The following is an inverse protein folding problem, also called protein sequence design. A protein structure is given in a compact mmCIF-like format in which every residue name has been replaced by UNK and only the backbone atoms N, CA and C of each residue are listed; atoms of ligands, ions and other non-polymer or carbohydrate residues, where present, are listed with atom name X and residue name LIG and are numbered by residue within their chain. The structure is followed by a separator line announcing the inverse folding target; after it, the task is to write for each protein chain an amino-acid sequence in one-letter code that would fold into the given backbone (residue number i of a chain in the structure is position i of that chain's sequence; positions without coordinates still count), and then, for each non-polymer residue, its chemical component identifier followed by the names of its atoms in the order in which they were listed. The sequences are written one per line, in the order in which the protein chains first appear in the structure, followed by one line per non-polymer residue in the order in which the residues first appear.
data_IF_839692155713
#
_entry.id   IF_839692155713
#
_cell.length_a   1.000
_cell.length_b   1.000
_cell.length_c   1.000
_cell.angle_alpha   90.00
_cell.angle_beta   90.00
_cell.angle_gamma   90.00
#
_symmetry.space_group_name_H-M   'P 1'
#
loop_
_entity.id
_entity.type
_entity.pdbx_description
1 polymer ?
#
# COMPACT_ATOMS: atom_id res chain seq x y z
N UNK A 1 37.16 1.73 -33.52
CA UNK A 1 36.69 2.85 -33.69
C UNK A 1 35.00 2.05 -32.74
N UNK A 2 34.77 1.99 -31.79
CA UNK A 2 33.78 1.79 -30.83
C UNK A 2 33.82 2.70 -29.87
N UNK A 3 32.42 3.15 -30.63
CA UNK A 3 32.18 4.36 -28.73
C UNK A 3 31.00 3.70 -28.28
N UNK A 4 32.33 3.53 -26.63
CA UNK A 4 31.55 2.33 -25.61
C UNK A 4 30.63 3.90 -24.84
N UNK A 5 29.61 3.95 -24.81
CA UNK A 5 29.06 4.81 -23.95
C UNK A 5 28.69 4.25 -22.60
N UNK A 6 29.81 5.14 -21.54
CA UNK A 6 29.64 4.60 -20.07
C UNK A 6 28.20 5.41 -19.77
N UNK A 7 27.10 4.31 -19.28
CA UNK A 7 25.98 4.78 -18.81
C UNK A 7 26.41 4.87 -16.89
N UNK A 8 27.13 5.97 -16.89
CA UNK A 8 26.96 6.18 -15.28
C UNK A 8 25.56 6.07 -14.51
N UNK A 9 25.86 5.24 -13.77
CA UNK A 9 24.47 5.24 -12.61
C UNK A 9 24.55 6.10 -11.43
N UNK A 10 24.22 7.31 -11.88
CA UNK A 10 23.90 8.72 -10.90
C UNK A 10 22.83 7.43 -9.94
N UNK A 11 23.44 7.09 -8.86
CA UNK A 11 22.39 6.95 -7.55
C UNK A 11 21.87 8.52 -7.59
N UNK A 12 20.06 8.78 -8.27
CA UNK A 12 19.38 9.67 -7.82
C UNK A 12 18.80 8.80 -6.69
N UNK A 13 19.68 9.35 -5.52
CA UNK A 13 18.50 9.35 -4.37
C UNK A 13 17.07 10.17 -4.52
N UNK A 14 16.26 9.92 -5.43
CA UNK A 14 15.16 9.64 -4.94
C UNK A 14 14.25 8.97 -4.45
N UNK A 15 14.00 9.66 -3.16
CA UNK A 15 13.32 9.30 -2.13
C UNK A 15 12.38 9.94 -2.48
N UNK A 16 11.39 8.91 -3.28
CA UNK A 16 10.13 9.43 -3.53
C UNK A 16 9.18 8.10 -2.84
N UNK A 17 9.30 8.37 -1.01
CA UNK A 17 8.38 7.76 0.03
C UNK A 17 6.93 7.89 -0.95
N UNK A 18 7.01 7.08 -1.99
CA UNK A 18 5.12 6.13 -2.05
C UNK A 18 4.78 5.90 -0.60
N UNK A 19 4.39 7.02 -0.18
CA UNK A 19 3.84 6.57 1.15
C UNK A 19 2.21 5.62 1.22
N UNK A 20 2.66 4.23 0.69
CA UNK A 20 1.43 3.63 1.19
C UNK A 20 1.41 2.48 2.21
N UNK A 21 2.23 3.23 3.23
CA UNK A 21 1.90 2.84 4.46
C UNK A 21 0.96 3.65 4.90
N UNK A 22 -0.56 3.25 5.01
CA UNK A 22 -1.43 4.21 5.90
C UNK A 22 -1.96 2.80 6.79
N UNK A 23 -2.13 2.86 7.90
CA UNK A 23 -2.81 2.20 9.13
C UNK A 23 -2.25 0.97 9.45
N UNK A 24 -0.69 1.35 9.62
CA UNK A 24 -0.31 0.20 10.45
C UNK A 24 -0.05 1.48 11.77
N UNK A 25 -1.13 1.04 12.90
CA UNK A 25 -1.02 1.97 14.04
C UNK A 25 0.07 1.22 15.16
N UNK A 26 1.37 1.75 14.93
CA UNK A 26 1.99 1.30 15.87
C UNK A 26 1.09 1.54 17.40
N UNK A 27 0.83 0.93 18.31
CA UNK A 27 0.39 1.06 19.30
C UNK A 27 1.74 0.82 20.42
N UNK A 28 2.89 2.28 20.34
CA UNK A 28 3.20 2.20 21.47
C UNK A 28 2.09 2.60 22.54
N UNK A 29 2.03 1.25 23.50
CA UNK A 29 2.16 1.14 25.01
C UNK A 29 2.48 1.93 25.72
N UNK A 30 2.01 3.42 26.07
CA UNK A 30 2.40 3.78 27.28
C UNK A 30 1.03 4.30 27.80
N UNK A 31 0.92 3.24 28.85
CA UNK A 31 -0.02 3.35 30.14
C UNK A 31 0.29 5.09 30.90
N UNK A 32 -1.04 5.49 30.51
CA UNK A 32 -1.89 6.60 31.14
C UNK A 32 -3.30 6.17 31.04
N UNK A 33 -3.90 6.51 32.41
CA UNK A 33 -4.87 6.39 32.54
C UNK A 33 -5.83 7.01 32.56
N UNK A 34 -7.23 6.70 31.69
CA UNK A 34 -8.38 6.99 32.00
C UNK A 34 -8.79 8.35 30.90
N UNK A 35 -8.54 8.36 29.51
CA UNK A 35 -9.55 8.78 28.90
C UNK A 35 -9.86 7.30 27.64
N UNK A 36 -11.47 7.66 27.46
CA UNK A 36 -12.26 6.73 26.43
C UNK A 36 -12.05 7.43 25.22
N UNK A 37 -11.18 7.04 24.42
CA UNK A 37 -11.39 6.86 22.72
C UNK A 37 -12.31 6.64 22.47
N UNK A 38 -13.51 7.30 22.35
CA UNK A 38 -14.63 7.15 21.75
C UNK A 38 -14.80 8.26 20.27
N UNK A 39 -13.58 8.38 19.74
CA UNK A 39 -13.42 9.23 18.66
C UNK A 39 -13.13 8.34 17.48
N UNK A 40 -12.96 7.02 17.14
CA UNK A 40 -12.40 6.05 16.22
C UNK A 40 -13.48 6.14 15.45
N UNK A 41 -15.26 5.87 16.05
CA UNK A 41 -16.28 5.42 15.31
C UNK A 41 -17.29 5.99 14.93
N UNK A 42 -16.99 6.19 13.60
CA UNK A 42 -17.79 7.22 12.52
C UNK A 42 -19.31 7.24 13.18
N UNK A 43 -19.96 6.52 13.95
CA UNK A 43 -21.05 6.09 14.69
C UNK A 43 -21.03 7.37 15.92
N UNK A 44 -20.21 6.87 16.64
CA UNK A 44 -20.28 7.21 17.64
C UNK A 44 -20.27 9.32 17.19
N UNK A 45 -19.38 9.52 16.50
CA UNK A 45 -19.61 11.01 16.03
C UNK A 45 -20.80 11.59 15.68
N UNK A 46 -21.42 10.71 14.58
CA UNK A 46 -23.18 10.95 14.35
C UNK A 46 -24.06 11.07 15.64
N UNK A 47 -23.76 9.96 16.59
CA UNK A 47 -24.60 10.41 17.76
C UNK A 47 -24.53 11.51 18.58
N UNK A 48 -22.82 11.67 18.62
CA UNK A 48 -22.61 13.06 19.61
C UNK A 48 -23.03 14.04 18.74
N UNK A 49 -23.15 14.40 17.45
CA UNK A 49 -23.49 15.41 16.88
C UNK A 49 -25.12 15.44 16.63
N UNK A 50 -25.64 14.53 16.67
CA UNK A 50 -27.14 14.53 16.76
C UNK A 50 -27.87 14.80 18.21
N UNK A 51 -26.56 14.55 19.17
CA UNK A 51 -27.33 14.67 20.78
C UNK A 51 -26.36 16.44 21.15
N UNK A 52 -25.70 16.99 20.26
CA UNK A 52 -25.52 18.46 20.69
C UNK A 52 -26.36 19.10 19.73
N UNK A 53 -27.01 18.88 18.68
CA UNK A 53 -28.17 19.57 17.93
C UNK A 53 -29.64 19.39 19.09
N UNK A 54 -29.73 18.14 19.62
CA UNK A 54 -31.03 18.04 20.09
C UNK A 54 -30.65 19.19 21.24
N UNK A 55 -29.24 19.24 21.93
CA UNK A 55 -29.25 20.63 23.15
C UNK A 55 -29.48 21.41 22.98
N UNK A 56 -29.76 22.14 21.62
CA UNK A 56 -29.71 23.35 21.12
C UNK A 56 -31.14 23.79 21.17
N UNK A 57 -31.75 24.43 22.16
CA UNK A 57 -33.13 24.90 22.32
C UNK A 57 -33.82 25.54 21.19
N UNK A 58 -32.90 26.69 21.19
CA UNK A 58 -32.93 27.85 19.85
C UNK A 58 -33.19 27.67 18.67
N UNK A 59 -33.00 26.52 18.28
CA UNK A 59 -32.98 26.51 16.22
C UNK A 59 -34.06 25.22 16.68
N UNK A 60 -34.87 26.08 14.94
CA UNK A 60 -35.96 25.69 14.46
C UNK A 60 -35.67 24.11 14.07
N UNK A 61 -36.47 22.94 14.22
CA UNK A 61 -36.61 21.86 13.26
C UNK A 61 -35.96 21.80 12.33
N UNK A 62 -36.09 22.21 11.22
CA UNK A 62 -35.92 22.28 9.90
C UNK A 62 -34.42 22.89 9.68
N UNK A 63 -33.62 23.77 10.48
CA UNK A 63 -32.68 23.79 10.64
C UNK A 63 -31.67 22.90 11.24
N UNK A 64 -31.87 21.87 12.27
CA UNK A 64 -31.11 21.01 12.82
C UNK A 64 -31.35 19.55 11.85
N UNK A 65 -32.09 19.38 11.35
CA UNK A 65 -32.64 18.31 10.49
C UNK A 65 -31.53 18.67 9.40
N UNK A 66 -31.41 19.79 8.58
CA UNK A 66 -30.62 20.38 7.76
C UNK A 66 -29.15 20.55 7.85
N UNK A 67 -28.56 20.51 9.12
CA UNK A 67 -27.33 20.71 9.97
C UNK A 67 -27.03 19.05 9.50
N UNK A 68 -27.93 17.91 10.29
CA UNK A 68 -27.41 16.56 10.32
C UNK A 68 -26.98 16.02 8.80
N UNK A 69 -28.02 16.66 7.56
CA UNK A 69 -28.15 15.78 6.36
C UNK A 69 -26.76 16.66 5.75
N UNK A 70 -25.88 18.20 6.19
CA UNK A 70 -25.22 18.38 5.53
C UNK A 70 -23.86 17.63 6.23
N UNK A 71 -23.76 17.78 7.61
CA UNK A 71 -22.92 17.34 8.21
C UNK A 71 -22.40 15.45 7.49
N UNK A 72 -23.55 14.55 7.46
CA UNK A 72 -23.65 13.11 6.61
C UNK A 72 -23.48 13.31 5.53
N UNK A 73 -23.63 13.99 4.59
CA UNK A 73 -23.09 14.29 2.97
C UNK A 73 -21.68 14.42 2.94
N UNK A 74 -21.13 15.64 3.79
CA UNK A 74 -19.60 15.86 4.10
C UNK A 74 -19.14 14.99 4.47
N UNK A 75 -18.94 13.99 5.78
CA UNK A 75 -18.60 12.87 5.73
C UNK A 75 -18.33 12.16 5.25
N UNK A 76 -19.70 11.55 4.05
CA UNK A 76 -19.63 10.78 3.00
C UNK A 76 -19.15 10.89 1.56
N UNK A 77 -19.23 12.52 1.53
CA UNK A 77 -18.19 12.76 0.24
C UNK A 77 -16.21 13.07 0.63
N UNK A 78 -16.19 13.19 1.96
CA UNK A 78 -14.72 13.22 2.02
C UNK A 78 -14.35 11.74 2.18
N UNK A 79 -15.29 11.15 3.18
CA UNK A 79 -14.62 9.25 3.01
C UNK A 79 -14.54 9.06 1.76
N UNK A 80 -15.63 9.04 1.14
CA UNK A 80 -15.62 8.37 -0.15
C UNK A 80 -14.47 9.01 -1.25
N UNK A 81 -14.24 9.95 -0.86
CA UNK A 81 -12.97 11.00 -2.01
C UNK A 81 -11.91 10.04 -1.32
N UNK A 82 -11.38 10.10 -0.30
CA UNK A 82 -10.07 9.74 0.37
C UNK A 82 -10.07 7.95 -0.02
N UNK A 83 -11.10 7.17 -0.07
CA UNK A 83 -11.21 5.69 -0.65
C UNK A 83 -10.82 5.73 -2.10
N UNK A 84 -11.44 6.47 -2.84
CA UNK A 84 -11.21 6.80 -3.80
C UNK A 84 -9.96 6.57 -4.46
N UNK A 85 -9.25 7.84 -3.71
CA UNK A 85 -7.86 8.45 -4.14
C UNK A 85 -6.55 6.47 -3.59
N UNK A 86 -7.37 6.17 -2.60
CA UNK A 86 -6.36 5.34 -2.22
C UNK A 86 -6.53 4.27 -2.74
N UNK A 87 -7.80 3.47 -3.00
CA UNK A 87 -8.41 2.22 -3.63
C UNK A 87 -8.48 1.96 -5.49
N UNK A 88 -8.56 3.41 -5.44
CA UNK A 88 -8.34 3.63 -7.32
C UNK A 88 -7.60 4.16 -8.20
N UNK A 89 -6.62 4.71 -7.30
CA UNK A 89 -5.47 5.20 -7.63
C UNK A 89 -4.74 4.20 -8.53
N UNK A 90 -3.71 4.38 -9.81
CA UNK A 90 -2.29 4.03 -9.87
C UNK A 90 -1.41 4.04 -9.12
N UNK A 91 -1.45 2.22 -8.21
CA UNK A 91 0.00 1.71 -7.66
C UNK A 91 0.83 2.00 -8.35
N UNK A 92 2.12 1.95 -8.59
CA UNK A 92 3.51 1.93 -9.13
C UNK A 92 4.34 0.97 -8.07
N UNK A 93 4.70 -0.17 -8.32
CA UNK A 93 6.09 -0.79 -7.74
C UNK A 93 6.65 -1.31 -8.55
N UNK A 94 7.43 -1.58 -8.05
CA UNK A 94 9.00 -2.16 -8.56
C UNK A 94 9.24 -3.58 -8.37
N UNK A 95 9.61 -4.44 -9.32
CA UNK A 95 9.75 -5.85 -9.40
C UNK A 95 11.33 -5.86 -10.07
N UNK A 96 11.71 -7.54 -9.26
CA UNK A 96 12.76 -7.96 -10.34
C UNK A 96 12.35 -8.68 -11.05
N UNK A 97 13.47 -9.09 -12.35
CA UNK A 97 13.18 -9.75 -13.45
C UNK A 97 12.87 -11.59 -12.76
N UNK A 98 13.11 -11.82 -11.62
CA UNK A 98 12.50 -12.77 -11.12
C UNK A 98 11.57 -13.13 -10.14
N UNK A 99 10.50 -11.52 -9.92
CA UNK A 99 9.80 -12.21 -8.86
C UNK A 99 8.63 -13.08 -8.81
N UNK A 100 8.27 -13.79 -8.20
CA UNK A 100 6.51 -14.36 -7.82
C UNK A 100 6.59 -14.10 -6.71
N UNK A 101 5.37 -13.11 -7.06
CA UNK A 101 5.32 -12.31 -5.28
C UNK A 101 4.05 -11.83 -5.77
N UNK A 102 3.04 -11.95 -4.21
CA UNK A 102 1.96 -11.16 -3.85
C UNK A 102 1.61 -10.26 -3.86
N UNK A 103 0.53 -9.49 -4.61
CA UNK A 103 0.21 -8.08 -5.04
C UNK A 103 -0.58 -7.96 -4.12
N UNK A 104 -0.72 -8.45 -2.60
CA UNK A 104 -1.89 -8.00 -1.77
C UNK A 104 -2.02 -7.01 -0.57
N UNK A 105 -1.22 -5.93 -0.63
CA UNK A 105 -1.31 -4.94 0.14
C UNK A 105 -1.59 -3.72 -0.80
N UNK A 106 -1.86 -4.11 -2.15
CA UNK A 106 -2.74 -2.69 -3.16
C UNK A 106 -4.16 -3.10 -3.29
N UNK A 107 -4.27 -4.26 -2.80
CA UNK A 107 -5.70 -4.96 -3.46
C UNK A 107 -7.03 -5.05 -2.14
N UNK A 108 -7.97 -4.00 -2.55
CA UNK A 108 -9.21 -3.71 -1.67
C UNK A 108 -10.45 -4.77 -2.30
N UNK A 109 -10.72 -5.76 -1.67
CA UNK A 109 -11.65 -6.88 -2.36
C UNK A 109 -12.54 -6.28 -2.73
N UNK A 110 -13.24 -5.71 -1.44
CA UNK A 110 -14.77 -4.56 -1.20
C UNK A 110 -14.91 -3.93 -2.53
N UNK A 111 -13.93 -2.84 -2.77
CA UNK A 111 -14.30 -2.17 -3.62
C UNK A 111 -13.56 -1.89 -5.04
N UNK A 112 -13.20 -3.45 -5.26
CA UNK A 112 -12.24 -3.29 -6.45
C UNK A 112 -12.70 -4.71 -7.14
N UNK A 113 -13.17 -4.28 -7.96
CA UNK A 113 -13.81 -5.30 -9.14
C UNK A 113 -13.30 -6.28 -9.91
N UNK A 114 -12.24 -5.27 -10.77
CA UNK A 114 -11.30 -5.97 -11.15
C UNK A 114 -9.95 -5.59 -11.02
N UNK A 115 -8.97 -5.86 -11.52
CA UNK A 115 -7.36 -5.77 -11.09
C UNK A 115 -6.73 -5.60 -12.47
N UNK A 116 -6.46 -4.52 -12.87
CA UNK A 116 -5.78 -4.21 -14.02
C UNK A 116 -4.13 -3.74 -13.82
N UNK A 117 -3.26 -5.22 -14.35
CA UNK A 117 -1.85 -5.12 -13.98
C UNK A 117 -1.19 -4.50 -15.89
N UNK A 118 -0.01 -3.65 -15.59
CA UNK A 118 0.89 -3.20 -16.58
C UNK A 118 2.15 -3.00 -16.39
N UNK A 119 2.95 -3.57 -17.32
CA UNK A 119 4.39 -3.89 -17.12
C UNK A 119 5.11 -3.13 -18.29
N UNK A 120 6.49 -2.75 -18.01
CA UNK A 120 7.46 -2.45 -19.12
C UNK A 120 7.93 -3.90 -19.93
N UNK A 121 8.14 -5.14 -18.67
CA UNK A 121 8.47 -6.15 -19.34
C UNK A 121 7.35 -7.20 -19.14
N UNK A 122 7.06 -8.36 -20.11
CA UNK A 122 6.33 -9.60 -20.28
C UNK A 122 6.23 -10.04 -18.58
N UNK A 123 4.69 -10.29 -18.38
CA UNK A 123 4.78 -11.18 -17.14
C UNK A 123 3.05 -12.01 -17.10
N UNK A 124 3.26 -12.81 -16.36
CA UNK A 124 1.59 -13.41 -15.85
C UNK A 124 1.68 -13.09 -14.35
N UNK A 125 -0.12 -13.30 -14.54
CA UNK A 125 -0.76 -13.12 -12.92
C UNK A 125 -1.58 -13.81 -12.81
N UNK A 126 -2.01 -13.97 -11.76
CA UNK A 126 -2.87 -15.30 -11.21
C UNK A 126 -3.67 -14.78 -10.13
N UNK A 127 -4.98 -15.01 -9.66
CA UNK A 127 -5.65 -15.31 -8.62
C UNK A 127 -6.31 -16.46 -7.93
N UNK A 128 -6.83 -16.06 -6.48
CA UNK A 128 -6.69 -17.38 -5.51
C UNK A 128 -7.06 -17.24 -4.65
N UNK A 129 -8.40 -17.70 -5.14
CA UNK A 129 -9.40 -17.67 -3.31
C UNK A 129 -8.74 -18.62 -2.11
N UNK A 130 -7.65 -18.86 -1.96
CA UNK A 130 -6.98 -18.90 -0.74
C UNK A 130 -5.56 -18.56 -0.63
N UNK A 131 -4.69 -18.79 0.21
CA UNK A 131 -3.44 -18.72 0.26
C UNK A 131 -2.52 -19.09 -0.54
N UNK A 132 -1.53 -19.05 -1.94
CA UNK A 132 -1.37 -19.55 -2.44
C UNK A 132 -0.18 -20.39 -1.77
N UNK A 133 0.35 -21.90 -2.13
CA UNK A 133 1.17 -22.42 -1.56
C UNK A 133 2.50 -22.88 -2.46
N UNK A 134 3.30 -22.37 -1.70
CA UNK A 134 4.95 -23.06 -1.91
C UNK A 134 5.02 -24.05 -2.75
N UNK A 135 5.27 -24.37 -4.17
CA UNK A 135 5.87 -25.95 -4.31
C UNK A 135 7.36 -26.30 -4.47
N UNK A 136 7.60 -26.86 -3.28
CA UNK A 136 9.13 -27.18 -3.56
C UNK A 136 9.82 -28.39 -4.87
N UNK A 137 8.65 -28.74 -5.42
CA UNK A 137 9.18 -29.67 -6.60
C UNK A 137 8.73 -28.44 -7.98
N UNK A 138 8.47 -27.42 -7.98
CA UNK A 138 8.63 -26.32 -9.16
C UNK A 138 9.43 -25.68 -8.74
N UNK A 139 10.73 -25.70 -9.50
CA UNK A 139 12.02 -24.94 -9.50
C UNK A 139 12.27 -24.35 -10.82
N UNK A 140 12.97 -23.45 -10.69
CA UNK A 140 12.91 -22.44 -11.46
C UNK A 140 14.77 -22.07 -11.38
N UNK A 141 15.40 -22.02 -12.44
CA UNK A 141 16.51 -21.20 -12.44
C UNK A 141 16.67 -20.11 -13.13
N UNK A 142 17.62 -19.33 -12.42
CA UNK A 142 17.85 -18.24 -13.24
C UNK A 142 19.51 -17.38 -12.77
N UNK A 143 20.10 -16.85 -13.96
CA UNK A 143 21.17 -16.51 -14.14
C UNK A 143 21.68 -15.54 -14.84
N UNK A 144 22.24 -14.62 -14.12
CA UNK A 144 22.16 -13.32 -14.12
C UNK A 144 23.82 -12.52 -14.13
N UNK A 145 24.14 -11.66 -14.48
CA UNK A 145 25.56 -10.99 -14.60
C UNK A 145 25.63 -9.50 -14.35
N UNK A 146 26.78 -8.96 -13.67
CA UNK A 146 26.09 -7.43 -13.38
C UNK A 146 27.51 -6.97 -13.17
N UNK A 147 27.82 -5.82 -14.04
CA UNK A 147 28.85 -5.40 -14.12
C UNK A 147 28.98 -3.92 -13.39
N UNK A 148 29.32 -3.26 -12.45
CA UNK A 148 29.25 -2.40 -11.81
C UNK A 148 31.11 -1.51 -11.70
N UNK A 149 30.83 -0.01 -11.63
CA UNK A 149 32.27 0.60 -11.35
C UNK A 149 31.42 1.59 -10.08
N UNK A 150 32.61 1.48 -8.97
CA UNK A 150 32.47 1.85 -7.47
C UNK A 150 33.14 3.00 -7.14
N UNK A 151 33.22 4.26 -7.08
CA UNK A 151 34.13 4.66 -6.17
C UNK A 151 34.01 4.96 -4.80
N UNK A 152 34.75 6.05 -3.92
CA UNK A 152 34.46 6.02 -2.52
C UNK A 152 33.29 6.47 -1.89
N UNK A 153 32.80 5.53 -0.71
CA UNK A 153 31.57 5.78 0.14
C UNK A 153 30.53 5.91 -1.22
N UNK A 154 30.67 4.59 -1.82
CA UNK A 154 29.26 4.41 -2.94
C UNK A 154 29.06 3.21 -2.74
N UNK A 155 27.33 2.68 -2.79
CA UNK A 155 26.70 1.74 -2.63
C UNK A 155 26.21 1.45 -4.24
N UNK A 156 25.80 0.19 -4.48
CA UNK A 156 25.09 -0.83 -5.17
C UNK A 156 24.45 -1.79 -4.68
N UNK A 157 23.22 -2.18 -5.37
CA UNK A 157 22.93 -3.11 -4.37
C UNK A 157 21.88 -4.06 -5.76
N UNK A 158 21.24 -5.32 -5.84
CA UNK A 158 20.79 -5.88 -6.76
C UNK A 158 19.45 -6.45 -5.51
N UNK A 159 18.65 -6.61 -5.82
CA UNK A 159 17.24 -6.96 -5.09
C UNK A 159 16.57 -8.50 -6.10
N UNK A 160 16.21 -9.26 -5.04
CA UNK A 160 15.43 -10.11 -5.65
C UNK A 160 14.54 -10.77 -4.75
N UNK A 161 13.15 -11.03 -4.91
CA UNK A 161 12.30 -11.54 -4.19
C UNK A 161 12.35 -13.07 -3.89
N UNK A 162 12.57 -13.99 -2.75
CA UNK A 162 12.39 -14.66 -2.78
C UNK A 162 11.57 -15.64 -2.26
N UNK A 163 10.80 -16.51 -2.61
CA UNK A 163 10.08 -18.02 -1.80
C UNK A 163 10.88 -18.44 -0.74
N UNK A 164 10.36 -19.01 0.18
CA UNK A 164 10.70 -20.65 1.25
C UNK A 164 11.21 -21.58 0.28
N UNK A 165 12.32 -21.76 0.41
CA UNK A 165 13.27 -23.25 -0.14
C UNK A 165 13.68 -22.38 -0.96
N UNK A 166 14.25 -21.38 -1.71
CA UNK A 166 14.78 -20.70 -2.91
C UNK A 166 16.11 -20.56 -2.15
N UNK A 167 17.08 -21.20 -2.83
CA UNK A 167 18.89 -21.00 -2.95
C UNK A 167 19.52 -19.72 -4.18
N UNK A 168 20.09 -19.09 -3.36
CA UNK A 168 20.96 -18.17 -4.17
C UNK A 168 22.06 -18.21 -4.26
N UNK A 169 23.57 -18.39 -4.90
CA UNK A 169 24.65 -18.26 -5.11
C UNK A 169 25.44 -16.97 -5.84
N UNK A 170 26.17 -16.49 -5.02
CA UNK A 170 26.86 -15.04 -5.75
C UNK A 170 27.77 -14.99 -5.49
N UNK A 171 28.45 -15.10 -7.05
CA UNK A 171 29.79 -14.83 -7.22
C UNK A 171 30.04 -14.04 -7.42
N UNK A 172 31.32 -12.92 -7.23
CA UNK A 172 31.70 -11.85 -7.26
C UNK A 172 33.36 -11.48 -7.23
N UNK A 173 33.90 -10.82 -7.99
CA UNK A 173 35.33 -10.96 -8.37
C UNK A 173 35.88 -9.21 -8.49
N UNK A 174 36.58 -8.57 -7.84
CA UNK A 174 36.50 -7.21 -7.86
C UNK A 174 37.67 -6.75 -7.76
N UNK A 175 38.78 -5.96 -8.31
CA UNK A 175 40.00 -5.16 -8.32
C UNK A 175 40.83 -5.50 -6.73
N UNK A 176 40.03 -4.88 -6.01
CA UNK A 176 40.14 -4.68 -4.42
C UNK A 176 39.40 -5.23 -3.46
N UNK A 177 39.56 -4.76 -2.47
CA UNK A 177 38.40 -4.86 -1.52
C UNK A 177 37.25 -4.27 -1.13
N UNK A 178 35.85 -4.88 -1.01
CA UNK A 178 34.88 -4.67 -1.57
C UNK A 178 33.95 -5.28 0.08
N UNK A 179 32.97 -4.08 0.68
CA UNK A 179 32.22 -4.93 1.94
C UNK A 179 31.40 -5.76 0.90
N UNK A 180 30.65 -7.12 1.59
CA UNK A 180 29.57 -6.90 0.82
C UNK A 180 28.20 -7.35 2.22
N UNK A 181 27.34 -7.30 1.60
CA UNK A 181 26.41 -7.44 3.10
C UNK A 181 24.55 -7.77 1.63
N UNK A 182 24.54 -8.95 2.95
CA UNK A 182 23.46 -9.81 2.73
C UNK A 182 21.86 -9.15 3.57
N UNK A 183 21.41 -8.64 3.08
CA UNK A 183 19.89 -7.59 3.61
C UNK A 183 18.63 -8.54 3.20
N UNK A 184 18.40 -9.07 4.35
CA UNK A 184 16.86 -9.58 4.32
C UNK A 184 15.52 -8.19 4.43
N UNK A 185 14.56 -7.67 3.44
CA UNK A 185 13.39 -7.08 3.95
C UNK A 185 13.91 -5.63 3.12
N UNK A 186 13.01 -4.88 2.45
CA UNK A 186 12.68 -3.45 2.53
C UNK A 186 13.36 -2.45 3.28
N UNK A 187 12.59 -2.95 4.39
CA UNK A 187 13.00 -1.73 6.01
C UNK A 187 14.14 -1.73 6.49
N UNK A 188 15.07 -2.96 6.14
CA UNK A 188 16.32 -3.34 6.44
C UNK A 188 17.49 -2.51 5.73
N UNK A 189 17.00 -2.93 4.49
CA UNK A 189 17.95 -1.85 3.36
C UNK A 189 17.97 -0.36 3.54
N UNK A 190 16.76 -0.22 4.08
CA UNK A 190 16.66 1.51 4.23
C UNK A 190 17.38 1.87 5.25
N UNK A 191 16.75 1.12 6.13
CA UNK A 191 18.24 1.52 7.76
C UNK A 191 19.40 0.88 7.59
N UNK A 192 19.65 0.35 6.70
CA UNK A 192 21.17 0.22 6.03
C UNK A 192 21.90 1.42 5.44
N UNK A 193 21.14 1.70 4.22
CA UNK A 193 21.48 2.96 3.66
C UNK A 193 21.52 4.48 4.50
N UNK A 194 20.14 4.39 4.93
CA UNK A 194 20.42 5.92 6.07
C UNK A 194 21.13 5.78 6.99
N UNK A 195 22.08 4.81 7.55
CA UNK A 195 23.22 4.55 8.38
C UNK A 195 24.04 4.19 8.06
N UNK A 196 24.42 4.06 6.85
CA UNK A 196 25.96 4.21 5.80
C UNK A 196 26.24 2.56 6.30
N UNK A 197 25.88 1.52 6.38
CA UNK A 197 26.03 0.24 6.93
C UNK A 197 26.46 0.10 8.58
N UNK A 198 26.50 1.34 9.28
CA UNK A 198 26.61 1.20 10.72
C UNK A 198 25.23 0.72 11.60
N UNK A 199 24.32 0.07 10.83
CA UNK A 199 23.10 -0.29 11.46
C UNK A 199 23.71 -1.93 12.17
N UNK A 200 23.13 -2.11 13.61
CA UNK A 200 23.17 -3.22 14.24
C UNK A 200 22.03 -4.07 13.98
N UNK A 201 22.53 -5.40 13.30
CA UNK A 201 21.20 -6.25 12.95
C UNK A 201 20.45 -6.00 11.45
N UNK A 202 20.49 -5.19 10.74
CA UNK A 202 19.52 -4.76 9.77
C UNK A 202 20.55 -5.95 8.45
N UNK A 203 21.08 -6.78 8.32
CA UNK A 203 22.00 -7.98 7.78
C UNK A 203 21.84 -9.10 8.51
N UNK A 204 22.05 -9.95 7.47
CA UNK A 204 21.99 -11.51 7.93
C UNK A 204 23.40 -11.72 7.61
N UNK A 205 24.26 -11.09 7.19
CA UNK A 205 25.80 -11.86 6.61
C UNK A 205 26.39 -10.26 6.26
N UNK A 206 27.79 -10.55 6.53
CA UNK A 206 28.88 -8.94 5.91
C UNK A 206 30.06 -9.27 5.94
N UNK A 207 30.52 -9.30 4.68
CA UNK A 207 31.97 -10.06 4.62
C UNK A 207 32.55 -9.06 3.79
N UNK A 208 34.16 -9.38 4.19
CA UNK A 208 35.35 -8.30 3.05
C UNK A 208 35.59 -8.95 2.16
N UNK A 209 36.02 -8.69 0.99
CA UNK A 209 36.24 -9.30 -0.14
C UNK A 209 37.40 -9.32 -0.83
N UNK A 210 38.18 -9.75 -1.08
CA UNK A 210 39.33 -9.97 -2.15
C UNK A 210 40.28 -11.17 -2.88
N UNK A 211 40.10 -10.93 -3.69
CA UNK A 211 39.59 -10.73 -5.08
C UNK A 211 38.19 -11.57 -5.68
N UNK A 212 37.98 -12.53 -5.01
CA UNK A 212 36.84 -13.35 -5.22
C UNK A 212 35.85 -13.83 -4.38
N UNK A 213 35.13 -13.64 -4.10
CA UNK A 213 34.15 -13.79 -3.38
C UNK A 213 32.61 -14.81 -4.02
N UNK A 214 32.30 -16.05 -3.26
CA UNK A 214 31.14 -16.93 -3.27
C UNK A 214 30.50 -16.52 -1.54
N UNK A 215 28.99 -16.66 -2.04
CA UNK A 215 28.07 -16.94 -1.11
C UNK A 215 26.75 -17.60 -1.30
N UNK A 216 26.55 -18.39 -0.66
CA UNK A 216 25.37 -19.33 -1.10
C UNK A 216 24.61 -18.43 0.39
N UNK A 217 22.75 -18.62 -0.37
CA UNK A 217 22.07 -17.94 0.47
C UNK A 217 21.15 -19.14 0.37
N UNK A 218 20.91 -19.84 1.77
CA UNK A 218 19.15 -20.84 1.71
C UNK A 218 18.45 -19.73 2.03
N UNK A 219 16.93 -19.67 1.23
CA UNK A 219 15.93 -19.62 2.01
C UNK A 219 14.67 -19.74 2.99
N UNK A 220 15.36 -19.43 3.88
CA UNK A 220 13.95 -19.91 5.39
C UNK A 220 13.07 -19.24 5.15
N UNK A 221 12.43 -17.62 4.95
CA UNK A 221 11.72 -17.27 4.66
C UNK A 221 11.24 -16.20 3.24
N UNK A 222 10.29 -16.02 3.06
CA UNK A 222 9.75 -15.42 1.97
C UNK A 222 9.84 -13.78 1.95
N UNK A 223 10.83 -13.35 1.20
CA UNK A 223 11.25 -11.92 1.52
C UNK A 223 11.68 -11.15 0.48
N UNK A 224 12.26 -9.78 0.54
CA UNK A 224 13.03 -9.45 -0.34
C UNK A 224 14.33 -9.48 0.06
N UNK A 225 15.46 -10.38 -0.69
CA UNK A 225 16.98 -10.46 -0.66
C UNK A 225 17.50 -9.41 -1.08
N UNK A 226 18.79 -8.67 -0.45
CA UNK A 226 19.56 -7.66 -1.49
C UNK A 226 20.73 -8.46 -0.87
N UNK A 227 21.50 -7.86 -2.37
CA UNK A 227 23.20 -8.07 -2.07
C UNK A 227 24.05 -6.90 -2.60
N UNK A 228 24.54 -6.07 -1.43
CA UNK A 228 24.90 -4.67 -1.33
C UNK A 228 26.46 -4.80 -0.95
N UNK A 229 26.78 -4.21 -2.03
CA UNK A 229 28.16 -3.55 -1.85
C UNK A 229 29.10 -2.21 -1.94
N UNK A 230 29.92 -2.35 -1.07
CA UNK A 230 30.19 -1.23 -0.34
C UNK A 230 31.15 -0.92 -0.71
N UNK A 231 31.97 0.53 -1.22
CA UNK A 231 33.40 0.92 -1.20
C UNK A 231 33.72 1.65 -0.37
N UNK A 232 34.78 2.11 0.03
CA UNK A 232 35.79 3.37 0.97
C UNK A 232 36.66 3.13 0.36
N UNK A 233 37.44 2.73 -0.71
CA UNK A 233 37.94 3.79 -1.39
C UNK A 233 38.40 4.34 -2.18
N UNK A 234 38.98 5.35 -2.41
CA UNK A 234 39.10 6.48 -3.12
C UNK A 234 39.92 5.99 -4.75
N UNK A 235 39.41 5.10 -5.28
CA UNK A 235 39.74 4.62 -6.44
C UNK A 235 39.22 4.08 -7.32
N UNK A 236 38.50 3.93 -8.17
CA UNK A 236 37.46 3.14 -9.15
C UNK A 236 37.88 1.76 -8.94
N UNK A 237 36.93 1.17 -8.24
CA UNK A 237 36.62 0.01 -8.24
C UNK A 237 35.78 -0.73 -9.20
N UNK A 238 36.25 -1.95 -10.14
CA UNK A 238 35.28 -2.64 -10.82
C UNK A 238 34.61 -4.05 -10.16
N UNK A 239 33.32 -4.25 -10.29
CA UNK A 239 33.09 -5.14 -9.63
C UNK A 239 32.33 -5.93 -10.61
N UNK A 240 32.46 -7.01 -11.22
CA UNK A 240 31.40 -8.34 -11.61
C UNK A 240 31.14 -9.38 -10.67
N UNK A 241 30.08 -9.08 -11.01
CA UNK A 241 28.54 -9.83 -9.95
C UNK A 241 27.95 -11.41 -10.53
N UNK A 242 28.21 -12.31 -10.43
CA UNK A 242 27.51 -13.35 -11.14
C UNK A 242 26.28 -14.00 -10.06
N UNK A 243 25.21 -14.10 -10.39
CA UNK A 243 24.23 -14.28 -9.42
C UNK A 243 22.95 -15.81 -9.90
N UNK A 244 23.69 -16.88 -9.43
CA UNK A 244 22.55 -18.30 -9.81
C UNK A 244 21.35 -18.32 -8.59
N UNK A 245 20.56 -18.13 -9.08
CA UNK A 245 19.28 -18.30 -8.40
C UNK A 245 18.30 -19.59 -8.78
N UNK A 246 18.08 -20.57 -8.17
CA UNK A 246 17.28 -21.61 -8.04
C UNK A 246 16.07 -21.08 -7.02
N UNK A 247 15.51 -20.96 -7.68
CA UNK A 247 13.73 -20.58 -6.96
C UNK A 247 12.79 -21.45 -6.84
N UNK A 248 12.06 -21.52 -6.00
CA UNK A 248 10.73 -22.54 -5.95
C UNK A 248 9.98 -21.49 -6.47
N UNK A 249 8.45 -21.89 -6.55
CA UNK A 249 7.26 -20.97 -7.44
C UNK A 249 6.47 -21.16 -6.35
N UNK A 250 5.36 -20.78 -6.21
CA UNK A 250 4.11 -21.39 -6.28
C UNK A 250 2.82 -21.80 -6.78
N UNK A 251 2.05 -22.96 -6.33
CA UNK A 251 1.42 -23.88 -7.49
C UNK A 251 0.67 -23.00 -7.66
N UNK A 252 0.56 -23.26 -9.14
CA UNK A 252 -0.41 -22.05 -10.00
C UNK A 252 -1.93 -22.88 -10.25
N UNK A 253 -1.78 -24.34 -10.23
CA UNK A 253 -3.12 -24.87 -10.60
C UNK A 253 -4.00 -25.26 -9.91
N UNK A 254 -3.92 -24.04 -8.61
CA UNK A 254 -4.89 -23.99 -8.23
C UNK A 254 -5.60 -22.43 -8.30
N UNK A 255 -4.91 -21.50 -9.43
CA UNK A 255 -5.40 -20.77 -9.75
C UNK A 255 -7.35 -20.69 -10.27
N UNK A 256 -7.75 -19.49 -9.38
CA UNK A 256 -9.15 -19.25 -10.34
C UNK A 256 -9.36 -18.43 -11.94
N UNK A 257 -8.05 -17.58 -12.00
CA UNK A 257 -8.09 -17.21 -13.15
C UNK A 257 -6.57 -16.65 -13.21
N UNK A 258 -5.80 -16.25 -14.39
CA UNK A 258 -4.91 -16.23 -15.13
C UNK A 258 -4.89 -14.96 -16.09
N UNK A 259 -3.97 -14.38 -16.44
CA UNK A 259 -3.94 -13.76 -17.48
C UNK A 259 -2.18 -13.65 -17.67
N UNK A 260 -1.62 -13.66 -19.38
CA UNK A 260 -0.35 -13.21 -19.50
C UNK A 260 -0.03 -12.33 -20.39
N UNK A 261 0.92 -11.19 -20.16
CA UNK A 261 0.85 -9.96 -20.48
C UNK A 261 1.98 -10.11 -21.11
N UNK A 262 1.90 -9.04 -22.68
CA UNK A 262 3.45 -8.61 -23.00
C UNK A 262 3.20 -7.37 -23.76
N UNK A 263 4.11 -6.37 -23.13
CA UNK A 263 4.67 -4.99 -24.28
C UNK A 263 3.48 -4.91 -24.69
N UNK A 264 3.44 -5.45 -25.81
CA UNK A 264 2.55 -4.98 -27.50
C UNK A 264 1.17 -5.64 -26.83
N UNK A 265 0.25 -5.84 -26.01
CA UNK A 265 -0.97 -6.93 -25.94
C UNK A 265 -1.98 -5.52 -25.05
N UNK A 266 -2.98 -6.23 -24.70
CA UNK A 266 -3.98 -5.36 -24.12
C UNK A 266 -3.26 -5.37 -22.24
N UNK A 267 -3.90 -4.83 -21.55
CA UNK A 267 -3.08 -5.03 -20.44
C UNK A 267 -3.95 -6.13 -19.67
N UNK A 268 -3.55 -6.35 -18.72
CA UNK A 268 -3.62 -7.88 -18.26
C UNK A 268 -4.91 -7.35 -17.12
N UNK A 269 -6.01 -7.82 -16.96
CA UNK A 269 -7.07 -7.87 -16.30
C UNK A 269 -7.70 -8.64 -15.77
N UNK A 270 -7.61 -9.00 -14.65
CA UNK A 270 -7.80 -9.90 -13.28
C UNK A 270 -9.32 -9.93 -12.76
N UNK A 271 -10.27 -11.03 -12.41
CA UNK A 271 -11.34 -10.69 -11.63
C UNK A 271 -11.27 -10.53 -9.99
N UNK A 272 -11.50 -9.43 -9.42
CA UNK A 272 -11.33 -9.64 -8.19
C UNK A 272 -12.60 -10.09 -7.68
N UNK A 273 -12.75 -11.54 -6.63
CA UNK A 273 -13.70 -11.88 -5.75
C UNK A 273 -13.44 -10.93 -4.56
N UNK A 274 -15.26 -11.31 -3.81
CA UNK A 274 -14.91 -10.76 -2.56
C UNK A 274 -14.69 -11.65 -1.31
N UNK A 275 -14.17 -12.74 -2.06
CA UNK A 275 -13.73 -13.31 -0.70
C UNK A 275 -12.44 -12.82 -0.23
N UNK A 276 -12.23 -12.99 1.24
CA UNK A 276 -11.70 -12.19 2.31
C UNK A 276 -9.91 -12.92 2.11
N UNK A 277 -10.26 -13.98 1.60
CA UNK A 277 -8.90 -14.66 1.16
C UNK A 277 -7.70 -14.73 -0.28
N UNK A 278 -8.67 -14.15 -1.06
CA UNK A 278 -8.20 -13.81 -2.25
C UNK A 278 -6.74 -13.35 -2.20
N UNK A 279 -6.13 -13.75 -2.99
CA UNK A 279 -5.16 -13.10 -3.39
C UNK A 279 -4.57 -13.16 -4.73
N UNK A 280 -3.37 -12.18 -4.85
CA UNK A 280 -2.88 -12.03 -6.49
C UNK A 280 -1.93 -11.83 -6.38
N UNK A 281 -1.04 -12.88 -7.05
CA UNK A 281 0.04 -13.63 -7.63
C UNK A 281 0.49 -13.11 -8.99
N UNK A 282 1.60 -12.28 -8.61
CA UNK A 282 2.79 -11.74 -10.25
C UNK A 282 3.54 -12.37 -10.55
N UNK A 283 3.96 -13.26 -11.48
CA UNK A 283 5.15 -14.27 -12.10
C UNK A 283 6.01 -13.32 -13.45
N UNK A 284 7.02 -13.21 -13.03
CA UNK A 284 7.92 -12.54 -14.28
C UNK A 284 9.05 -13.91 -14.54
N UNK A 285 8.67 -14.21 -15.86
CA UNK A 285 9.35 -15.24 -16.40
C UNK A 285 11.01 -15.20 -16.51
N UNK A 286 11.57 -14.09 -15.46
CA UNK A 286 13.04 -14.18 -15.98
C UNK A 286 13.67 -13.84 -16.84
N UNK A 287 13.44 -13.63 -18.03
CA UNK A 287 13.36 -13.24 -19.64
C UNK A 287 13.37 -12.00 -19.96
N UNK A 288 13.12 -10.86 -19.21
CA UNK A 288 13.26 -9.42 -19.21
C UNK A 288 14.36 -8.82 -19.38
N UNK A 289 14.90 -7.40 -20.32
CA UNK A 289 15.84 -6.87 -20.55
C UNK A 289 16.37 -6.27 -19.37
N UNK A 290 15.50 -5.79 -18.42
CA UNK A 290 15.83 -4.89 -17.21
C UNK A 290 15.88 -5.72 -15.94
N UNK A 291 16.80 -4.61 -15.35
CA UNK A 291 17.32 -5.38 -13.56
C UNK A 291 15.94 -5.02 -13.20
N UNK A 292 15.20 -4.20 -13.42
CA UNK A 292 14.01 -3.20 -12.79
C UNK A 292 13.00 -3.34 -13.26
N UNK A 293 12.00 -3.82 -13.00
CA UNK A 293 10.60 -3.84 -13.74
C UNK A 293 9.79 -3.06 -13.31
N UNK A 294 8.98 -1.70 -13.96
CA UNK A 294 8.23 -1.38 -13.80
C UNK A 294 6.66 -1.45 -13.78
N UNK A 295 5.63 -1.79 -12.39
CA UNK A 295 4.52 -2.45 -12.66
C UNK A 295 3.49 -1.33 -12.03
N UNK A 296 2.50 -1.67 -13.08
CA UNK A 296 1.19 -0.46 -12.53
C UNK A 296 0.23 -1.58 -12.38
N UNK A 297 -0.57 -1.22 -11.13
CA UNK A 297 -1.61 -1.76 -10.78
C UNK A 297 -3.03 -0.93 -10.79
N UNK A 298 -4.16 -0.82 -11.49
CA UNK A 298 -5.24 -0.04 -11.10
C UNK A 298 -6.20 -0.57 -11.24
N UNK A 299 -7.38 -0.62 -9.97
CA UNK A 299 -8.47 -0.59 -9.51
C UNK A 299 -9.59 -0.53 -10.33
N UNK A 300 -10.63 -1.49 -10.83
CA UNK A 300 -11.91 -0.54 -11.60
C UNK A 300 -12.48 -1.05 -10.29
N UNK A 301 -13.65 0.12 -10.19
CA UNK A 301 -14.57 0.26 -8.93
C UNK A 301 -15.48 -0.73 -9.18
N UNK A 302 -15.81 -1.17 -7.88
CA UNK A 302 -17.34 -2.10 -7.64
C UNK A 302 -18.17 -0.69 -6.98
N UNK A 303 -18.71 -0.03 -8.46
CA UNK A 303 -20.03 0.75 -8.24
C UNK A 303 -21.02 0.54 -7.25
N UNK A 304 -21.46 -1.08 -7.28
CA UNK A 304 -23.06 -1.08 -6.10
C UNK A 304 -22.55 -1.51 -4.15
N UNK A 305 -20.84 -1.60 -4.89
CA UNK A 305 -21.00 -1.13 -3.25
C UNK A 305 -20.53 -0.18 -2.62
N UNK A 306 -20.23 0.90 -3.61
CA UNK A 306 -20.12 2.64 -3.17
C UNK A 306 -21.54 2.76 -2.82
N UNK A 307 -22.47 2.73 -4.00
CA UNK A 307 -24.09 3.00 -3.31
C UNK A 307 -24.39 2.36 -2.35
N UNK A 308 -23.94 1.16 -1.89
CA UNK A 308 -24.27 0.90 -0.52
C UNK A 308 -23.76 1.44 0.81
N UNK A 309 -22.38 1.34 1.00
CA UNK A 309 -21.45 1.98 1.49
C UNK A 309 -21.69 3.51 2.12
N UNK A 310 -21.46 4.66 0.96
CA UNK A 310 -21.70 5.43 0.63
C UNK A 310 -23.28 6.50 0.88
N UNK A 311 -24.27 5.13 0.40
CA UNK A 311 -25.85 5.95 0.25
C UNK A 311 -26.56 5.81 0.95
N UNK A 312 -26.55 3.88 0.65
CA UNK A 312 -28.02 3.12 2.08
C UNK A 312 -27.33 3.54 3.57
N UNK A 313 -26.06 2.80 3.18
CA UNK A 313 -25.82 2.99 5.10
C UNK A 313 -26.65 3.99 5.55
N UNK A 314 -25.70 5.08 5.25
CA UNK A 314 -25.86 6.71 5.94
C UNK A 314 -27.41 7.09 5.53
N UNK A 315 -27.80 6.83 5.03
CA UNK A 315 -29.05 7.19 4.86
C UNK A 315 -30.02 6.52 5.63
N UNK A 316 -29.82 4.89 5.89
CA UNK A 316 -30.37 4.41 6.70
C UNK A 316 -30.49 4.67 8.02
N UNK A 317 -28.88 5.16 8.44
CA UNK A 317 -28.47 5.50 9.67
C UNK A 317 -29.06 6.97 10.36
N UNK A 318 -29.31 7.72 9.27
CA UNK A 318 -29.38 8.91 9.59
C UNK A 318 -31.11 9.31 9.51
N UNK A 319 -31.63 9.21 8.70
CA UNK A 319 -33.45 8.25 8.63
C UNK A 319 -33.98 8.59 9.67
N UNK A 320 -34.00 7.81 10.66
CA UNK A 320 -34.35 7.29 12.11
C UNK A 320 -34.03 8.66 13.21
N UNK A 321 -32.89 9.28 12.90
CA UNK A 321 -32.71 10.32 13.77
C UNK A 321 -33.28 12.07 13.38
N UNK A 322 -33.89 11.70 11.75
CA UNK A 322 -34.52 12.78 11.16
C UNK A 322 -36.03 12.63 11.57
N UNK A 323 -36.22 11.62 11.95
CA UNK A 323 -37.46 11.01 12.23
C UNK A 323 -38.13 11.34 13.30
N UNK A 324 -37.32 11.16 14.41
CA UNK A 324 -37.09 11.79 15.91
C UNK A 324 -36.93 13.18 16.23
N UNK A 325 -36.19 13.69 15.19
CA UNK A 325 -36.35 15.40 15.00
C UNK A 325 -37.42 15.99 14.82
N UNK A 326 -38.44 15.09 13.82
CA UNK A 326 -39.69 15.68 13.23
C UNK A 326 -40.77 15.46 14.03
N UNK A 327 -40.09 14.34 15.03
CA UNK A 327 -41.55 13.78 16.06
C UNK A 327 -41.88 14.37 17.49
N UNK A 328 -40.60 14.71 17.82
CA UNK A 328 -40.19 15.29 18.91
C UNK A 328 -39.09 16.46 19.54
N UNK A 329 -39.25 17.62 18.45
CA UNK A 329 -38.61 19.17 18.34
C UNK A 329 -39.80 19.62 17.87
N UNK A 330 -40.41 20.57 18.82
CA UNK A 330 -41.71 21.62 18.56
C UNK A 330 -40.73 22.61 17.82
N UNK A 331 -41.69 23.24 17.18
CA UNK A 331 -40.98 25.17 16.71
C UNK A 331 -41.64 25.87 17.64
N UNK A 332 -40.35 26.05 18.25
CA UNK A 332 -40.98 27.18 19.26
C UNK A 332 -41.48 28.36 18.78
N UNK A 333 -41.68 28.51 17.31
CA UNK A 333 -42.37 30.24 16.70
C UNK A 333 -43.90 30.10 16.94
N UNK A 334 -44.54 29.00 16.81
CA UNK A 334 -45.99 28.68 17.32
C UNK A 334 -46.48 29.94 18.78
N UNK A 335 -45.72 29.78 20.06
CA UNK A 335 -46.03 30.01 20.75
C UNK A 335 -45.20 31.98 20.77
N UNK A 336 -44.44 32.32 19.92
CA UNK A 336 -44.29 33.66 20.30
C UNK A 336 -45.52 34.55 19.03
N UNK A 337 -45.52 34.06 18.34
CA UNK A 337 -46.97 34.90 17.91
C UNK A 337 -48.34 34.69 18.45
N UNK A 338 -48.44 33.74 19.61
CA UNK A 338 -49.78 33.71 20.68
C UNK A 338 -49.01 34.98 21.72
N UNK A 339 -47.61 35.17 21.84
CA UNK A 339 -47.61 36.35 22.71
C UNK A 339 -47.96 37.58 22.39
N UNK A 340 -47.49 37.60 21.41
CA UNK A 340 -47.82 38.94 20.48
C UNK A 340 -49.09 39.47 20.36
N UNK A 341 -50.16 38.48 20.13
CA UNK A 341 -51.30 38.48 19.88
C UNK A 341 -52.49 39.07 21.10
N UNK A 342 -51.58 38.48 22.36
CA UNK A 342 -52.27 38.87 23.95
C UNK A 342 -51.27 40.12 24.26
N UNK A 343 -50.34 40.99 23.93
CA UNK A 343 -50.18 42.44 24.38
C UNK A 343 -51.20 43.50 23.50
N UNK A 344 -51.57 43.00 22.32
CA UNK A 344 -52.48 44.18 21.27
C UNK A 344 -53.79 44.65 22.27
N UNK A 345 -54.11 43.62 23.61
CA UNK A 345 -55.59 42.95 23.59
C UNK A 345 -55.57 43.68 25.11
N UNK A 346 -54.79 44.75 25.85
CA UNK A 346 -55.42 45.60 26.88
C UNK A 346 -56.06 46.94 26.18
N UNK A 347 -56.89 46.61 27.41
CA UNK A 347 -58.22 47.92 27.21
C UNK A 347 -57.54 49.41 27.95
N UNK A 348 -57.34 49.93 26.71
CA UNK A 348 -56.74 51.18 27.13
C UNK A 348 -58.01 52.33 28.22
N UNK A 349 -57.57 52.32 29.45
CA UNK A 349 -57.99 53.18 30.17
C UNK A 349 -57.90 54.29 30.37
N UNK A 350 -59.14 55.35 29.87
CA UNK A 350 -58.60 56.55 29.75
C UNK A 350 -58.90 56.59 31.11
N UNK A 351 -58.10 57.75 31.98
CA UNK A 351 -58.29 58.57 32.51
C UNK A 351 -57.72 60.05 32.55
#
# INVERSE_FOLDING_TARGET
MTHGLGGGGRGLSGGLGGGGGIWGMHLHHHSSEGRSDCCVDSICCIINIASILLCIRKMSRYLRIALLWIYVATAVITTGLLISINVLGTNKFQAAPTDMRKVQDQVNNAFCQSLTLNSSDPFEAYTFDREPVVDPSKIEQFNTSYFTSMTGDTNTYWGFYLLKGSKAVVVSSGDELISVFIIKGSSNLQAWIDNKGSCNGCYLASHVTSPTFTYTLDVSQSDDYYFMYYSTSNYVIVVNVNVYITRTLYDVSSATSHCSYRPSDKPCSLDISLSPHMNVVYHNGGNGLHDRIDMWSTCKSRVWMYMIVFALIPALMTAPVTFLFWKYCKDDRSQENLAVDSEDNLPYNKF
#
